data_IF_075827673226
#
_entry.id   IF_075827673226
#
_cell.length_a   1.000
_cell.length_b   1.000
_cell.length_c   1.000
_cell.angle_alpha   90.00
_cell.angle_beta   90.00
_cell.angle_gamma   90.00
#
_symmetry.space_group_name_H-M   'P 1'
#
loop_
_entity.id
_entity.type
_entity.pdbx_description
1 polymer ?
#
# COMPACT_ATOMS: atom_id res chain seq x y z
N UNK A 1 -30.70 -16.66 -23.40
CA UNK A 1 -29.01 -17.24 -23.88
C UNK A 1 -28.34 -16.34 -22.74
N UNK A 2 -27.33 -17.12 -21.90
CA UNK A 2 -26.84 -16.71 -21.06
C UNK A 2 -25.53 -16.03 -21.22
N UNK A 3 -25.38 -14.97 -21.42
CA UNK A 3 -24.01 -14.22 -21.78
C UNK A 3 -22.79 -14.78 -20.64
N UNK A 4 -22.56 -15.63 -20.73
CA UNK A 4 -21.36 -16.02 -19.67
C UNK A 4 -19.96 -14.86 -19.97
N UNK A 5 -20.42 -14.00 -19.74
CA UNK A 5 -19.11 -12.82 -19.51
C UNK A 5 -17.77 -13.66 -19.58
N UNK A 6 -16.67 -13.04 -20.23
CA UNK A 6 -15.76 -13.73 -19.84
C UNK A 6 -14.86 -13.03 -18.28
N UNK A 7 -14.80 -13.85 -17.69
CA UNK A 7 -14.54 -12.86 -16.29
C UNK A 7 -12.63 -13.09 -16.43
N UNK A 8 -12.04 -12.36 -17.22
CA UNK A 8 -10.64 -12.45 -16.82
C UNK A 8 -10.34 -11.22 -16.08
N UNK A 9 -9.69 -11.36 -15.24
CA UNK A 9 -9.00 -10.35 -14.20
C UNK A 9 -7.92 -9.97 -14.79
N UNK A 10 -8.47 -8.06 -14.98
CA UNK A 10 -7.01 -7.52 -15.71
C UNK A 10 -5.60 -7.70 -14.97
N UNK A 11 -4.93 -7.79 -15.87
CA UNK A 11 -3.33 -7.77 -15.30
C UNK A 11 -2.89 -6.16 -14.44
N UNK A 12 -2.53 -6.31 -13.75
CA UNK A 12 -1.96 -4.90 -12.86
C UNK A 12 -3.30 -4.64 -12.57
N UNK A 13 -4.25 -5.29 -11.37
CA UNK A 13 -5.17 -4.87 -11.05
C UNK A 13 -5.36 -4.64 -9.60
N UNK A 14 -5.26 -3.40 -9.44
CA UNK A 14 -5.09 -2.61 -7.94
C UNK A 14 -6.52 -3.15 -7.06
N UNK A 15 -6.32 -4.20 -6.09
CA UNK A 15 -7.46 -4.87 -5.24
C UNK A 15 -7.69 -3.93 -3.87
N UNK A 16 -8.33 -3.44 -3.84
CA UNK A 16 -8.79 -2.77 -1.94
C UNK A 16 -10.03 -2.34 -1.57
N UNK A 17 -10.11 -2.22 -0.82
CA UNK A 17 -11.66 -2.10 0.03
C UNK A 17 -11.83 -0.21 -0.51
N UNK A 18 -13.12 0.37 -1.18
CA UNK A 18 -13.23 1.57 -1.61
C UNK A 18 -14.61 1.94 -1.59
N UNK A 19 -15.52 2.99 -1.58
CA UNK A 19 -16.50 3.62 -1.67
C UNK A 19 -16.51 4.88 -3.13
N UNK A 20 -17.18 4.85 -3.00
CA UNK A 20 -17.64 5.92 -4.61
C UNK A 20 -16.76 7.36 -4.48
N UNK A 21 -16.25 7.83 -2.80
CA UNK A 21 -14.91 8.66 -2.67
C UNK A 21 -13.72 8.61 -2.34
N UNK A 22 -13.61 7.25 -1.93
CA UNK A 22 -12.52 7.10 -1.40
C UNK A 22 -11.69 6.04 -1.47
N UNK A 23 -10.53 5.69 -1.54
CA UNK A 23 -10.06 4.26 -1.25
C UNK A 23 -9.05 3.97 0.14
N UNK A 24 -9.24 3.07 0.63
CA UNK A 24 -8.76 2.48 1.73
C UNK A 24 -7.18 1.93 1.32
N UNK A 25 -6.59 2.77 1.91
CA UNK A 25 -5.28 1.65 1.87
C UNK A 25 -4.20 1.63 3.52
N UNK A 26 -3.86 1.02 3.97
CA UNK A 26 -3.13 0.49 5.38
C UNK A 26 -1.88 0.59 5.02
N UNK A 27 -1.17 0.89 6.53
CA UNK A 27 0.41 1.42 6.60
C UNK A 27 0.52 1.03 8.48
N UNK A 28 1.59 0.15 8.83
CA UNK A 28 1.65 -0.16 9.70
C UNK A 28 3.01 0.99 10.44
N UNK A 29 2.57 1.33 12.02
CA UNK A 29 3.46 1.86 12.67
C UNK A 29 3.56 1.51 14.03
N UNK A 30 4.55 2.15 14.91
CA UNK A 30 4.39 2.10 16.05
C UNK A 30 3.33 2.35 16.87
N UNK A 31 2.85 1.93 17.72
CA UNK A 31 1.85 1.99 19.15
C UNK A 31 2.39 3.84 19.45
N UNK A 32 3.00 4.52 19.22
CA UNK A 32 3.67 5.92 19.49
C UNK A 32 3.15 6.87 18.57
N UNK A 33 3.22 6.43 17.12
CA UNK A 33 2.43 7.01 16.19
C UNK A 33 1.56 6.79 16.15
N UNK A 34 1.18 5.53 15.71
CA UNK A 34 -0.29 5.37 15.75
C UNK A 34 -1.41 6.00 16.56
N UNK A 35 -1.01 5.82 17.92
CA UNK A 35 -2.54 6.04 19.21
C UNK A 35 -2.61 8.20 19.13
N UNK A 36 -0.79 8.39 18.47
CA UNK A 36 -1.05 9.85 18.69
C UNK A 36 -2.03 10.46 16.68
N UNK A 37 -1.84 9.62 15.73
CA UNK A 37 -2.44 9.57 14.84
C UNK A 37 -4.32 9.91 14.72
N UNK A 38 -4.44 8.88 15.26
CA UNK A 38 -5.64 8.35 15.82
C UNK A 38 -6.40 9.60 16.40
N UNK A 39 -5.61 9.78 16.97
CA UNK A 39 -6.29 10.66 18.49
C UNK A 39 -6.44 12.57 17.97
N UNK A 40 -5.13 12.48 17.00
CA UNK A 40 -5.33 14.10 16.52
C UNK A 40 -5.71 13.50 14.68
N UNK A 41 -6.44 12.49 14.28
CA UNK A 41 -6.64 12.82 12.93
C UNK A 41 -5.55 13.04 12.29
N UNK A 42 -4.25 12.93 12.55
CA UNK A 42 -3.11 13.43 11.66
C UNK A 42 -2.14 12.70 12.17
N UNK A 43 -1.30 12.20 10.70
CA UNK A 43 -0.59 11.05 10.76
C UNK A 43 0.65 11.15 11.52
N UNK A 44 1.70 12.58 11.43
CA UNK A 44 2.34 13.14 11.87
C UNK A 44 2.31 13.74 13.32
N UNK A 45 1.22 13.46 13.95
CA UNK A 45 1.40 13.96 15.16
C UNK A 45 2.21 13.40 16.06
N UNK A 46 3.02 12.65 16.19
CA UNK A 46 3.86 11.83 17.17
C UNK A 46 4.79 12.34 16.32
N UNK A 47 6.24 12.61 17.39
CA UNK A 47 7.79 13.14 17.08
C UNK A 47 8.31 12.21 16.77
N UNK A 48 7.83 11.10 16.77
CA UNK A 48 8.54 9.70 16.34
C UNK A 48 8.29 9.56 14.48
N UNK A 49 6.86 10.09 14.16
CA UNK A 49 7.08 10.26 12.47
C UNK A 49 8.35 10.56 11.86
N UNK A 50 8.65 9.97 11.19
CA UNK A 50 9.88 10.33 10.05
C UNK A 50 9.35 10.78 8.58
N UNK A 51 9.52 12.07 8.43
CA UNK A 51 9.46 12.65 7.26
C UNK A 51 11.09 12.13 6.12
N UNK A 52 11.80 11.57 6.55
CA UNK A 52 12.78 11.06 5.45
C UNK A 52 12.58 9.67 5.49
N UNK A 53 12.07 8.50 5.55
CA UNK A 53 11.80 7.58 5.57
C UNK A 53 10.46 7.19 4.48
N UNK A 54 10.89 6.47 3.46
CA UNK A 54 10.56 5.71 2.50
C UNK A 54 8.92 5.13 2.66
N UNK A 55 8.03 5.11 3.07
CA UNK A 55 7.25 4.39 3.59
C UNK A 55 5.93 3.73 2.77
N UNK A 56 6.21 2.49 2.84
CA UNK A 56 5.14 1.17 2.08
C UNK A 56 3.25 1.61 2.44
N UNK A 57 2.88 2.14 1.80
CA UNK A 57 0.95 2.05 2.04
C UNK A 57 0.36 0.69 1.08
N UNK A 58 -0.63 -0.22 1.75
CA UNK A 58 -0.92 -1.35 0.39
C UNK A 58 -2.44 -1.36 0.77
N UNK A 59 -3.09 -1.33 -0.54
CA UNK A 59 -4.61 -1.51 -0.56
C UNK A 59 -5.20 -2.58 0.01
N UNK A 60 -4.23 -3.41 0.11
CA UNK A 60 -5.41 -5.05 0.16
C UNK A 60 -4.95 -5.30 1.72
N UNK A 61 -5.57 -5.31 2.63
CA UNK A 61 -5.78 -5.50 4.20
C UNK A 61 -5.07 -6.81 4.68
N UNK A 62 -5.34 -7.99 3.86
CA UNK A 62 -4.75 -9.34 4.19
C UNK A 62 -3.35 -9.53 3.66
N UNK A 63 -2.99 -8.63 2.28
CA UNK A 63 -1.79 -8.15 2.37
C UNK A 63 -0.72 -7.44 3.77
N UNK A 64 -1.27 -6.64 3.87
CA UNK A 64 -1.17 -6.12 4.96
C UNK A 64 -0.47 -6.76 6.04
N UNK A 65 -1.84 -7.36 6.83
CA UNK A 65 -1.61 -8.32 7.97
C UNK A 65 -0.75 -9.48 8.26
N UNK A 66 -0.74 -10.38 6.82
CA UNK A 66 0.32 -11.15 6.82
C UNK A 66 1.77 -10.74 6.71
N UNK A 67 1.89 -9.60 5.88
CA UNK A 67 3.57 -8.79 5.88
C UNK A 67 3.93 -8.23 7.10
N UNK A 68 3.23 -7.97 8.08
CA UNK A 68 3.37 -7.37 9.26
C UNK A 68 2.93 -8.31 10.49
N UNK A 69 3.31 -9.72 10.06
CA UNK A 69 2.97 -10.59 11.07
C UNK A 69 1.69 -10.89 11.76
N UNK A 70 0.51 -10.22 11.33
CA UNK A 70 -0.56 -9.15 11.86
C UNK A 70 -0.35 -9.21 13.31
N UNK A 71 1.11 -7.96 13.04
CA UNK A 71 1.19 -7.04 14.35
C UNK A 71 2.07 -7.38 15.31
N UNK A 72 2.59 -8.37 14.79
CA UNK A 72 3.83 -9.31 15.63
C UNK A 72 5.29 -9.14 15.26
N UNK A 73 5.46 -8.99 13.90
CA UNK A 73 6.77 -9.05 13.60
C UNK A 73 7.87 -8.07 13.97
N UNK A 74 7.39 -6.92 14.42
CA UNK A 74 7.82 -5.86 14.60
C UNK A 74 7.43 -4.94 15.44
N UNK A 75 7.95 -4.83 16.66
CA UNK A 75 7.34 -3.82 17.57
C UNK A 75 6.95 -2.23 17.05
N UNK A 76 7.92 -1.39 15.87
CA UNK A 76 7.65 -0.79 15.05
C UNK A 76 6.13 -0.53 13.92
N UNK A 77 5.84 -2.25 13.94
CA UNK A 77 4.85 -2.16 12.85
C UNK A 77 3.77 -2.91 13.99
N UNK A 78 3.40 -2.57 14.86
CA UNK A 78 2.51 -3.07 15.91
C UNK A 78 1.20 -3.08 15.74
N UNK A 79 1.13 -1.62 15.28
CA UNK A 79 -0.59 -1.00 15.00
C UNK A 79 -0.82 -0.60 13.45
N UNK A 80 -1.95 -1.52 12.56
CA UNK A 80 -2.11 -1.01 11.47
C UNK A 80 -3.46 -0.24 11.70
N UNK A 81 -2.85 1.17 10.89
CA UNK A 81 -3.95 2.54 10.02
C UNK A 81 -4.38 1.82 9.49
N UNK A 82 -5.99 2.42 8.90
CA UNK A 82 -6.62 2.33 7.50
C UNK A 82 -6.59 3.59 7.52
N UNK A 83 -6.33 4.15 6.35
CA UNK A 83 -6.18 5.81 5.94
C UNK A 83 -6.94 5.09 5.03
N UNK A 84 -7.86 6.44 4.46
CA UNK A 84 -8.66 7.29 3.83
C UNK A 84 -8.02 7.84 2.72
N UNK A 85 -8.09 7.95 1.27
CA UNK A 85 -7.32 8.99 0.64
C UNK A 85 -8.71 8.73 -0.72
N UNK A 86 -8.82 9.89 -1.76
CA UNK A 86 -9.68 10.45 -2.79
C UNK A 86 -9.07 9.55 -3.52
N UNK A 87 -10.26 9.23 -4.61
CA UNK A 87 -9.84 8.55 -5.80
C UNK A 87 -8.63 9.54 -6.63
N UNK A 88 -8.97 10.55 -6.59
CA UNK A 88 -8.04 11.76 -7.19
C UNK A 88 -6.43 11.88 -7.09
N UNK A 89 -6.51 12.06 -5.66
CA UNK A 89 -5.42 11.77 -4.76
C UNK A 89 -4.48 10.29 -5.55
N UNK A 90 -5.08 9.58 -5.28
CA UNK A 90 -4.60 7.92 -5.28
C UNK A 90 -4.25 7.57 -7.04
N UNK A 91 -5.16 8.39 -7.74
CA UNK A 91 -4.86 8.06 -9.50
C UNK A 91 -3.41 9.20 -9.23
N UNK A 92 -3.62 10.43 -8.53
CA UNK A 92 -2.40 11.49 -9.01
C UNK A 92 -0.64 10.55 -8.71
N UNK A 93 -1.30 10.11 -7.27
CA UNK A 93 0.06 9.15 -7.13
C UNK A 93 0.54 8.42 -7.85
N UNK A 94 -0.41 7.95 -8.27
CA UNK A 94 0.16 6.79 -9.34
C UNK A 94 0.74 7.24 -10.65
N UNK A 95 0.07 8.31 -10.87
CA UNK A 95 0.90 8.94 -12.40
C UNK A 95 2.54 9.19 -11.83
N UNK A 96 2.84 10.09 -10.80
CA UNK A 96 3.95 10.29 -10.65
C UNK A 96 4.71 8.83 -10.36
N UNK A 97 4.67 7.77 -10.47
CA UNK A 97 5.27 6.39 -9.65
C UNK A 97 6.24 6.02 -11.14
N UNK A 98 7.37 5.59 -10.26
CA UNK A 98 8.33 4.45 -10.72
C UNK A 98 8.07 3.19 -10.64
N UNK A 99 7.47 2.27 -11.73
CA UNK A 99 7.10 1.01 -11.68
C UNK A 99 8.38 -0.34 -11.54
N UNK A 100 8.75 -0.20 -9.96
CA UNK A 100 10.08 -1.52 -9.91
C UNK A 100 9.75 -2.88 -9.95
N UNK A 101 10.11 -3.02 -11.02
CA UNK A 101 10.35 -4.60 -11.47
C UNK A 101 11.19 -5.41 -10.91
N UNK A 102 11.81 -5.91 -9.90
CA UNK A 102 13.03 -6.34 -9.67
C UNK A 102 14.00 -6.63 -10.49
N UNK A 103 14.26 -5.50 -11.52
CA UNK A 103 15.56 -4.81 -12.09
C UNK A 103 16.14 -3.51 -11.05
N UNK A 104 17.11 -3.50 -11.51
CA UNK A 104 17.71 -2.11 -10.71
C UNK A 104 16.92 -1.03 -11.71
N UNK A 105 16.30 -0.07 -11.20
CA UNK A 105 15.70 1.25 -11.04
C UNK A 105 16.85 2.42 -11.76
N UNK A 106 16.64 2.81 -13.17
CA UNK A 106 17.78 4.10 -13.71
C UNK A 106 17.43 5.08 -12.91
N UNK A 107 18.41 5.88 -12.86
CA UNK A 107 18.41 7.43 -12.09
C UNK A 107 17.37 8.02 -12.05
N UNK A 108 16.59 8.00 -13.64
CA UNK A 108 15.68 9.09 -13.83
C UNK A 108 14.19 8.36 -12.56
N UNK A 109 14.22 6.73 -12.45
CA UNK A 109 12.78 6.63 -12.43
C UNK A 109 13.49 6.47 -10.75
N UNK A 110 14.46 6.71 -10.38
CA UNK A 110 15.12 6.33 -8.68
C UNK A 110 14.27 8.38 -8.07
N UNK A 111 14.90 8.88 -8.95
CA UNK A 111 14.91 10.46 -8.51
C UNK A 111 13.06 10.72 -8.62
N UNK A 112 12.34 9.90 -8.99
CA UNK A 112 10.54 9.67 -8.78
C UNK A 112 10.01 9.47 -7.02
N UNK A 113 9.41 10.73 -6.81
CA UNK A 113 8.37 10.24 -5.36
C UNK A 113 8.00 9.71 -5.21
N UNK A 114 7.30 8.59 -6.03
CA UNK A 114 6.39 7.61 -5.32
C UNK A 114 6.92 6.18 -6.62
N UNK A 115 7.58 5.40 -5.83
CA UNK A 115 7.44 3.93 -5.95
C UNK A 115 6.18 2.87 -6.29
N UNK A 116 6.22 2.33 -7.09
CA UNK A 116 4.91 1.38 -7.50
C UNK A 116 6.05 -0.32 -7.58
N UNK A 117 5.74 -1.47 -6.60
CA UNK A 117 6.20 -2.44 -6.70
C UNK A 117 5.03 -3.63 -6.78
N UNK A 118 5.63 -4.33 -7.98
CA UNK A 118 4.52 -5.08 -8.03
C UNK A 118 5.09 -6.63 -7.40
N UNK A 119 4.05 -7.20 -6.88
CA UNK A 119 4.99 -8.65 -6.11
C UNK A 119 4.28 -9.70 -6.88
N UNK A 120 5.03 -10.43 -8.19
CA UNK A 120 4.42 -11.98 -8.31
C UNK A 120 4.47 -12.99 -6.91
N UNK A 121 3.68 -13.42 -6.55
CA UNK A 121 3.74 -14.37 -5.35
C UNK A 121 4.16 -15.78 -5.46
N UNK A 122 5.47 -15.70 -5.26
CA UNK A 122 6.22 -17.47 -5.31
C UNK A 122 6.62 -18.40 -4.06
N UNK A 123 4.64 -18.38 -4.07
CA UNK A 123 4.34 -18.86 -2.42
C UNK A 123 3.44 -20.14 -2.86
N UNK A 124 3.71 -21.49 -2.22
CA UNK A 124 2.90 -22.44 -2.67
C UNK A 124 1.37 -22.61 -2.65
N UNK A 125 0.70 -21.73 -1.80
CA UNK A 125 -0.67 -21.95 -1.10
C UNK A 125 -1.67 -20.82 -1.21
N UNK A 126 -1.34 -19.49 -1.92
CA UNK A 126 -2.36 -18.73 -1.75
C UNK A 126 -2.83 -18.17 -3.40
N UNK A 127 -2.91 -19.06 -4.69
CA UNK A 127 -2.77 -18.66 -5.99
C UNK A 127 -4.00 -18.08 -6.62
N UNK A 128 -5.43 -17.71 -5.05
CA UNK A 128 -6.67 -17.68 -5.90
C UNK A 128 -6.98 -15.52 -5.61
N UNK A 129 -5.89 -15.35 -4.46
CA UNK A 129 -6.70 -14.27 -3.67
C UNK A 129 -5.69 -13.17 -3.66
N UNK A 130 -4.28 -13.20 -4.16
CA UNK A 130 -3.33 -11.87 -4.42
C UNK A 130 -2.40 -11.74 -5.13
N UNK A 131 -3.01 -12.13 -6.63
CA UNK A 131 -2.41 -12.03 -7.57
C UNK A 131 -1.22 -11.14 -7.98
N UNK A 132 -1.29 -9.87 -7.39
CA UNK A 132 -0.51 -8.58 -7.38
C UNK A 132 -0.95 -7.59 -6.18
N UNK A 133 0.20 -7.91 -5.24
CA UNK A 133 0.49 -7.05 -4.57
C UNK A 133 1.11 -5.58 -4.92
N UNK A 134 0.08 -4.71 -4.56
CA UNK A 134 0.49 -3.05 -4.66
C UNK A 134 1.46 -2.95 -3.42
N UNK A 135 2.45 -1.93 -3.56
CA UNK A 135 2.94 -1.21 -2.53
C UNK A 135 3.34 -0.07 -3.11
N UNK A 136 3.02 1.13 -2.46
CA UNK A 136 3.20 2.46 -2.94
C UNK A 136 4.15 3.43 -1.78
N UNK A 137 5.37 3.05 -2.64
CA UNK A 137 6.39 4.60 -1.54
C UNK A 137 6.14 5.76 -1.89
N UNK A 138 6.18 6.15 -0.79
CA UNK A 138 6.14 7.93 -0.74
C UNK A 138 7.28 8.15 -0.08
N UNK A 139 8.19 9.37 -1.07
CA UNK A 139 9.34 9.87 -0.57
C UNK A 139 9.08 11.14 -0.18
N UNK A 140 8.87 11.21 1.03
CA UNK A 140 8.60 12.78 2.49
C UNK A 140 7.08 12.67 2.09
N UNK A 141 6.34 12.45 3.16
CA UNK A 141 5.54 12.89 3.75
C UNK A 141 4.94 14.19 3.93
#
# INVERSE_FOLDING_TARGET
>A
MSTSGNNQTPHRQIRASYNDEAITVYQAYSESIAKAAVREQKLYASPDFSFTRMTWIKPSWCWMMYRSGYSTKDPRQSHILALKMTHEIFQELLSQAAVCHGSALTDEEKAKPVRVQWIQNEGPVWRSCVTEVFKLGLDRV
#
